data_IF_231135381263
#
_entry.id   IF_231135381263
#
_cell.length_a   1.000
_cell.length_b   1.000
_cell.length_c   1.000
_cell.angle_alpha   90.00
_cell.angle_beta   90.00
_cell.angle_gamma   90.00
#
_symmetry.space_group_name_H-M   'P 1'
#
loop_
_entity.id
_entity.type
_entity.pdbx_description
1 polymer ?
#
# COMPACT_ATOMS: atom_id res chain seq x y z
N UNK A 1 -35.35 20.73 -19.04
CA UNK A 1 -35.58 19.42 -18.98
C UNK A 1 -34.01 19.14 -20.11
N UNK A 2 -32.77 19.23 -19.19
CA UNK A 2 -32.51 18.43 -17.85
C UNK A 2 -31.92 17.23 -17.88
N UNK A 3 -30.26 17.26 -18.36
CA UNK A 3 -29.73 16.22 -19.13
C UNK A 3 -27.92 16.14 -18.75
N UNK A 4 -27.35 15.94 -16.93
CA UNK A 4 -26.39 15.85 -16.30
C UNK A 4 -25.01 16.14 -16.87
N UNK A 5 -24.52 17.26 -16.19
CA UNK A 5 -22.91 17.50 -16.80
C UNK A 5 -21.87 17.05 -15.10
N UNK A 6 -22.32 16.00 -14.95
CA UNK A 6 -21.63 14.91 -14.00
C UNK A 6 -21.67 13.82 -14.61
N UNK A 7 -20.30 13.27 -15.14
CA UNK A 7 -20.11 12.02 -15.68
C UNK A 7 -18.13 12.06 -16.14
N UNK A 8 -18.03 12.90 -14.76
CA UNK A 8 -16.13 12.42 -14.32
C UNK A 8 -15.96 11.14 -13.76
N UNK A 9 -16.09 9.89 -13.66
CA UNK A 9 -16.19 8.73 -13.29
C UNK A 9 -14.71 9.08 -12.63
N UNK A 10 -14.29 9.19 -11.38
CA UNK A 10 -13.28 8.98 -10.65
C UNK A 10 -12.58 7.77 -10.80
N UNK A 11 -11.54 7.96 -12.16
CA UNK A 11 -10.44 6.84 -12.50
C UNK A 11 -9.66 6.46 -11.51
N UNK A 12 -9.60 5.32 -10.88
CA UNK A 12 -8.80 4.59 -9.83
C UNK A 12 -7.58 5.10 -10.41
N UNK A 13 -6.70 5.68 -9.41
CA UNK A 13 -5.30 6.20 -9.51
C UNK A 13 -4.52 4.83 -9.33
N UNK A 14 -4.67 3.97 -8.51
CA UNK A 14 -4.17 2.93 -8.45
C UNK A 14 -4.14 1.90 -9.65
N UNK A 15 -2.91 1.50 -10.15
CA UNK A 15 -2.73 0.53 -11.39
C UNK A 15 -2.71 -0.23 -10.62
N UNK A 16 -3.41 -2.05 -11.40
CA UNK A 16 -3.31 -2.57 -11.18
C UNK A 16 -2.20 -3.75 -12.62
N UNK A 17 -1.38 -4.10 -11.82
CA UNK A 17 -0.82 -5.02 -12.58
C UNK A 17 -0.75 -6.56 -12.96
N UNK A 18 -1.24 -7.49 -13.40
CA UNK A 18 -1.35 -8.55 -13.26
C UNK A 18 -0.26 -9.78 -13.24
N UNK A 19 -0.26 -10.78 -12.38
CA UNK A 19 0.79 -11.70 -12.54
C UNK A 19 1.58 -11.72 -13.22
N UNK A 20 1.35 -12.06 -14.82
CA UNK A 20 1.98 -12.36 -16.37
C UNK A 20 2.68 -10.98 -16.82
N UNK A 21 2.11 -9.93 -16.55
CA UNK A 21 2.95 -8.68 -16.54
C UNK A 21 4.21 -8.09 -15.76
N UNK A 22 3.70 -9.03 -14.29
CA UNK A 22 5.54 -8.64 -13.55
C UNK A 22 6.42 -9.46 -14.19
N UNK A 23 7.35 -8.66 -15.10
CA UNK A 23 8.77 -9.13 -15.75
C UNK A 23 10.08 -9.11 -14.43
N UNK A 24 9.76 -9.39 -14.01
CA UNK A 24 10.63 -9.30 -12.32
C UNK A 24 10.56 -10.14 -11.26
N UNK A 25 11.57 -10.65 -11.24
CA UNK A 25 11.93 -11.66 -10.09
C UNK A 25 13.25 -11.23 -8.64
N UNK A 26 13.21 -11.96 -8.21
CA UNK A 26 13.74 -11.36 -6.93
C UNK A 26 15.54 -11.64 -7.38
N UNK A 27 15.33 -12.62 -8.35
CA UNK A 27 17.01 -12.66 -9.29
C UNK A 27 17.30 -11.21 -10.28
N UNK A 28 16.35 -10.46 -10.29
CA UNK A 28 16.56 -9.34 -11.20
C UNK A 28 16.66 -7.96 -9.83
N UNK A 29 16.74 -8.44 -8.68
CA UNK A 29 17.11 -7.52 -7.99
C UNK A 29 18.24 -7.74 -7.14
N UNK A 30 19.25 -7.04 -7.40
CA UNK A 30 20.69 -7.24 -6.81
C UNK A 30 20.73 -6.57 -5.11
N UNK A 31 21.54 -7.46 -4.69
CA UNK A 31 21.86 -7.10 -3.27
C UNK A 31 20.45 -7.47 -2.21
N UNK A 32 20.34 -6.44 -0.99
CA UNK A 32 19.76 -6.51 -0.17
C UNK A 32 19.29 -7.85 0.31
N UNK A 33 19.86 -8.38 0.33
CA UNK A 33 19.95 -10.22 1.29
C UNK A 33 18.77 -10.34 2.21
N UNK A 34 19.34 -9.55 3.33
CA UNK A 34 18.34 -9.52 5.03
C UNK A 34 16.99 -9.03 4.16
N UNK A 35 17.19 -8.25 3.17
CA UNK A 35 15.51 -8.07 3.05
C UNK A 35 14.71 -8.85 2.45
N UNK A 36 15.40 -9.92 1.25
CA UNK A 36 14.71 -10.47 1.03
C UNK A 36 14.28 -11.63 1.51
N UNK A 37 15.77 -11.87 2.46
CA UNK A 37 14.80 -13.23 3.69
C UNK A 37 13.45 -12.87 4.44
N UNK A 38 13.36 -11.34 4.82
CA UNK A 38 12.19 -10.72 5.44
C UNK A 38 11.13 -10.96 5.01
N UNK A 39 11.43 -10.60 3.08
CA UNK A 39 9.72 -10.81 2.48
C UNK A 39 9.74 -11.92 1.50
N UNK A 40 10.70 -12.43 2.17
CA UNK A 40 10.36 -14.24 1.37
C UNK A 40 9.00 -14.93 2.34
N UNK A 41 8.68 -14.07 3.37
CA UNK A 41 7.95 -15.14 4.61
C UNK A 41 6.32 -14.48 4.12
N UNK A 42 6.21 -13.17 3.55
CA UNK A 42 5.01 -12.67 2.59
C UNK A 42 4.94 -13.46 1.03
N UNK A 43 6.01 -13.86 0.43
CA UNK A 43 5.73 -14.62 -1.20
C UNK A 43 5.20 -16.37 -0.01
N UNK A 44 5.83 -16.83 0.78
CA UNK A 44 5.70 -18.13 1.16
C UNK A 44 3.89 -18.07 1.76
N UNK A 45 3.42 -17.24 2.75
CA UNK A 45 2.44 -16.59 3.29
C UNK A 45 1.28 -16.47 1.80
N UNK A 46 1.51 -15.74 1.10
CA UNK A 46 0.35 -15.87 -0.63
C UNK A 46 0.21 -16.87 -1.15
N UNK A 47 1.13 -18.04 -1.19
CA UNK A 47 1.45 -19.03 -1.50
C UNK A 47 0.61 -19.86 -1.13
N UNK A 48 0.90 -19.66 0.22
CA UNK A 48 0.49 -21.09 1.19
C UNK A 48 -0.49 -20.78 2.67
N UNK A 49 -1.40 -19.43 1.98
CA UNK A 49 -2.19 -19.22 3.63
C UNK A 49 -2.85 -19.64 4.46
N UNK A 50 -3.00 -21.31 3.99
CA UNK A 50 -3.85 -22.31 4.95
C UNK A 50 -2.94 -22.78 5.73
N UNK A 51 -1.43 -22.72 5.54
CA UNK A 51 -0.58 -23.40 6.72
C UNK A 51 -0.40 -22.48 7.63
N UNK A 52 -0.75 -20.90 7.42
CA UNK A 52 -0.76 -19.96 8.31
C UNK A 52 -2.16 -20.31 9.54
N UNK A 53 -3.22 -20.58 8.62
CA UNK A 53 -4.16 -20.09 9.36
C UNK A 53 -4.26 -21.46 10.12
N UNK A 54 -3.77 -23.01 9.84
CA UNK A 54 -4.07 -24.11 10.81
C UNK A 54 -2.78 -23.98 11.66
N UNK A 55 -1.86 -23.18 11.68
CA UNK A 55 -0.96 -22.94 12.84
C UNK A 55 -1.62 -22.08 13.82
N UNK A 56 -2.88 -21.49 13.45
CA UNK A 56 -2.99 -20.21 14.44
C UNK A 56 -2.01 -19.07 14.63
N UNK A 57 -0.89 -19.08 13.34
CA UNK A 57 0.08 -17.92 13.22
C UNK A 57 -0.60 -16.34 13.03
N UNK A 58 -0.07 -15.55 13.86
CA UNK A 58 -0.73 -13.92 13.12
C UNK A 58 -0.21 -13.70 11.76
N UNK A 59 -0.98 -13.78 11.01
CA UNK A 59 -0.22 -13.25 9.50
C UNK A 59 0.05 -11.91 9.36
N UNK A 60 1.42 -11.80 9.03
CA UNK A 60 1.83 -10.60 8.92
C UNK A 60 0.91 -9.49 7.86
N UNK A 61 0.06 -8.29 7.88
CA UNK A 61 -0.41 -7.53 7.07
C UNK A 61 0.23 -7.02 6.25
N UNK A 62 1.46 -6.38 6.51
CA UNK A 62 2.30 -5.83 5.85
C UNK A 62 3.66 -5.63 6.30
N UNK A 63 4.22 -4.48 5.33
CA UNK A 63 5.75 -4.16 5.91
C UNK A 63 6.07 -2.60 5.78
N UNK A 64 6.82 -2.07 5.73
CA UNK A 64 7.04 -0.85 5.48
C UNK A 64 8.61 -0.58 5.01
N UNK A 65 9.41 -0.55 3.45
CA UNK A 65 10.10 -0.57 3.02
C UNK A 65 10.58 1.02 3.20
N UNK A 66 11.75 0.87 3.78
CA UNK A 66 12.48 1.95 4.29
C UNK A 66 14.22 1.91 3.63
N UNK A 67 14.78 3.46 3.85
CA UNK A 67 16.10 3.50 2.84
C UNK A 67 16.33 4.63 2.15
N UNK A 68 17.02 4.86 1.89
CA UNK A 68 17.36 6.10 0.77
C UNK A 68 17.04 6.01 -0.78
N UNK A 69 16.91 7.04 -1.86
CA UNK A 69 16.18 6.91 -2.85
C UNK A 69 16.75 6.06 -3.64
N UNK A 70 16.89 5.34 -5.05
CA UNK A 70 17.49 4.29 -5.44
C UNK A 70 17.82 3.03 -5.13
N UNK A 71 17.71 2.93 -4.33
CA UNK A 71 17.92 0.99 -3.08
C UNK A 71 16.77 -0.09 -3.74
N UNK A 72 16.00 0.41 -4.69
CA UNK A 72 15.36 -0.58 -5.30
C UNK A 72 14.15 -0.85 -4.40
N UNK A 73 13.73 0.14 -3.53
CA UNK A 73 12.24 -0.47 -3.17
C UNK A 73 11.54 -1.00 -3.70
N UNK A 74 10.67 -0.02 -4.77
CA UNK A 74 9.65 -0.55 -5.97
C UNK A 74 9.88 -1.97 -6.35
N UNK A 75 10.95 -2.03 -7.08
CA UNK A 75 11.73 -3.06 -7.56
C UNK A 75 11.59 -4.23 -6.76
N UNK A 76 11.91 -4.54 -5.67
CA UNK A 76 11.44 -5.26 -4.32
C UNK A 76 10.08 -5.47 -4.09
N UNK A 77 9.18 -4.64 -3.70
CA UNK A 77 7.63 -5.09 -4.14
C UNK A 77 7.44 -5.46 -4.85
N UNK A 78 7.91 -5.40 -6.27
CA UNK A 78 7.35 -5.61 -7.69
C UNK A 78 7.57 -6.97 -7.38
N UNK A 79 9.11 -7.61 -7.57
CA UNK A 79 9.88 -9.04 -7.41
C UNK A 79 8.63 -9.45 -6.67
N UNK A 80 9.01 -9.28 -5.21
CA UNK A 80 7.60 -9.99 -4.35
C UNK A 80 6.48 -10.61 -5.15
N UNK A 81 6.02 -9.45 -5.48
CA UNK A 81 4.36 -9.88 -6.36
C UNK A 81 4.95 -11.20 -7.82
N UNK A 82 5.68 -10.61 -7.69
CA UNK A 82 6.73 -11.82 -9.26
C UNK A 82 6.68 -13.17 -8.92
N UNK A 83 7.17 -13.35 -7.48
CA UNK A 83 7.41 -14.12 -6.96
C UNK A 83 6.58 -14.99 -6.50
N UNK A 84 5.55 -14.57 -5.75
CA UNK A 84 4.46 -15.00 -5.39
C UNK A 84 3.22 -15.27 -6.44
N UNK A 85 3.44 -14.45 -7.76
CA UNK A 85 2.79 -14.96 -8.77
C UNK A 85 1.27 -14.98 -8.70
N UNK A 86 0.90 -13.26 -8.07
CA UNK A 86 -0.25 -12.50 -7.28
C UNK A 86 0.19 -11.60 -8.38
N UNK A 87 -1.50 -10.58 -8.38
CA UNK A 87 -1.40 -9.07 -8.90
C UNK A 87 -0.75 -7.89 -8.12
N UNK A 88 -0.15 -7.22 -8.51
CA UNK A 88 0.62 -6.11 -8.13
C UNK A 88 -0.56 -4.83 -8.08
N UNK A 89 -0.84 -4.15 -7.67
CA UNK A 89 -1.39 -3.48 -7.29
C UNK A 89 -0.52 -2.17 -6.47
N UNK A 90 -0.12 -0.98 -7.10
CA UNK A 90 0.42 -0.09 -6.85
C UNK A 90 -0.30 1.56 -7.19
N UNK A 91 -0.04 2.25 -6.14
CA UNK A 91 -0.66 3.75 -5.97
C UNK A 91 0.71 4.83 -5.68
N UNK A 92 0.51 5.70 -6.05
CA UNK A 92 1.52 6.88 -5.56
C UNK A 92 1.34 7.88 -4.32
N UNK A 93 1.70 7.79 -2.98
CA UNK A 93 1.01 8.76 -1.99
C UNK A 93 0.56 9.76 -2.73
N UNK A 94 1.51 10.53 -2.84
CA UNK A 94 1.22 11.88 -3.50
C UNK A 94 -0.40 11.99 -4.18
N UNK A 95 -0.72 10.67 -4.83
CA UNK A 95 -2.13 10.53 -5.72
C UNK A 95 -2.95 10.71 -4.43
N UNK A 96 -2.85 10.67 -3.59
CA UNK A 96 -3.98 11.57 -2.44
C UNK A 96 -4.06 12.72 -1.81
N UNK A 97 -3.28 13.29 -2.44
CA UNK A 97 -3.25 15.36 -2.27
C UNK A 97 -3.94 15.60 -3.44
N UNK A 98 -4.61 16.47 -2.95
CA UNK A 98 -5.96 17.03 -3.97
C UNK A 98 -6.23 18.39 -3.00
N UNK A 99 -6.58 19.64 -4.17
CA UNK A 99 -6.94 20.75 -3.55
C UNK A 99 -8.54 20.87 -3.14
N UNK A 100 -9.20 18.97 -3.85
CA UNK A 100 -11.09 18.98 -3.58
C UNK A 100 -11.42 18.33 -2.12
N UNK A 101 -12.07 18.39 -0.81
CA UNK A 101 -11.96 17.79 0.62
C UNK A 101 -12.70 16.53 0.01
N UNK A 102 -12.39 15.37 0.64
CA UNK A 102 -12.81 14.00 0.04
C UNK A 102 -12.63 13.45 -0.93
N UNK A 103 -11.81 13.92 -1.64
CA UNK A 103 -11.43 13.15 -2.84
C UNK A 103 -10.15 12.40 -2.35
N UNK A 104 -9.13 12.39 -1.55
CA UNK A 104 -8.53 11.64 -0.51
C UNK A 104 -8.94 10.55 -0.06
N UNK A 105 -9.69 10.79 0.92
CA UNK A 105 -10.58 9.71 1.47
C UNK A 105 -11.35 8.58 0.72
N UNK A 106 -11.56 9.41 -0.46
CA UNK A 106 -12.28 8.82 -1.10
C UNK A 106 -11.28 7.33 -2.24
N UNK A 107 -10.14 8.11 -2.88
CA UNK A 107 -9.35 7.23 -3.20
C UNK A 107 -8.67 6.30 -2.77
N UNK A 108 -8.68 6.42 -1.36
CA UNK A 108 -7.85 5.30 -0.45
C UNK A 108 -9.37 4.11 -0.33
N UNK A 109 -10.37 4.41 -0.35
CA UNK A 109 -11.15 3.29 -0.13
C UNK A 109 -11.62 2.51 -1.11
N UNK A 110 -11.16 3.22 -2.33
CA UNK A 110 -11.49 2.65 -3.70
C UNK A 110 -10.10 1.70 -3.88
N UNK A 111 -9.30 2.31 -3.67
CA UNK A 111 -7.74 1.05 -3.73
C UNK A 111 -8.03 0.20 -3.32
N UNK A 112 -8.56 0.07 -1.83
CA UNK A 112 -8.46 -0.80 -1.06
C UNK A 112 -9.38 -1.86 -1.63
N UNK A 113 -10.67 -1.57 -1.64
CA UNK A 113 -11.49 -2.16 -2.54
C UNK A 113 -10.96 -2.84 -3.74
N UNK A 114 -10.57 -2.20 -4.47
CA UNK A 114 -9.55 -3.26 -5.36
C UNK A 114 -8.75 -4.16 -5.25
N UNK A 115 -7.80 -3.99 -4.21
CA UNK A 115 -7.69 -5.26 -3.53
C UNK A 115 -8.03 -6.16 -2.79
N UNK A 116 -9.31 -6.13 -2.39
CA UNK A 116 -9.92 -6.89 -1.77
C UNK A 116 -10.62 -7.63 -2.52
N UNK A 117 -11.41 -6.97 -3.86
CA UNK A 117 -11.64 -7.79 -5.10
C UNK A 117 -10.54 -8.46 -5.80
N UNK A 118 -9.78 -8.27 -5.93
CA UNK A 118 -8.50 -9.47 -6.26
C UNK A 118 -7.38 -10.14 -5.55
N UNK A 119 -7.73 -10.13 -4.21
CA UNK A 119 -6.77 -10.79 -3.45
C UNK A 119 -6.94 -12.23 -4.40
N UNK A 120 -6.21 -13.20 -3.38
CA UNK A 120 -4.31 -12.66 -3.32
C UNK A 120 -3.75 -11.39 -4.04
N UNK A 121 -3.37 -10.72 -3.30
CA UNK A 121 -2.71 -9.38 -4.08
C UNK A 121 -1.46 -9.00 -3.21
N UNK A 122 -1.13 -7.96 -3.86
CA UNK A 122 0.31 -7.50 -3.52
C UNK A 122 -0.42 -5.80 -3.36
N UNK A 123 -0.65 -4.83 -2.25
CA UNK A 123 -1.03 -3.64 -2.49
C UNK A 123 -0.06 -2.55 -1.64
N UNK A 124 0.97 -2.06 -3.24
CA UNK A 124 2.21 -1.30 -2.66
C UNK A 124 1.76 0.02 -2.83
N UNK A 125 1.80 0.96 -1.75
CA UNK A 125 1.88 2.10 -1.75
C UNK A 125 3.30 2.94 -1.85
N UNK A 126 3.53 3.56 -2.67
CA UNK A 126 5.63 4.37 -2.64
C UNK A 126 4.88 5.64 -2.31
N UNK A 127 6.05 6.34 -1.38
CA UNK A 127 5.96 7.51 -1.16
C UNK A 127 5.14 7.90 -0.27
N UNK A 128 4.71 7.13 0.50
CA UNK A 128 3.84 6.94 1.78
C UNK A 128 3.96 8.40 2.67
N UNK A 129 4.92 9.07 2.72
CA UNK A 129 5.64 9.80 3.71
C UNK A 129 4.39 11.42 2.70
N UNK A 130 4.41 11.38 1.97
CA UNK A 130 3.56 12.01 1.23
C UNK A 130 2.20 12.75 1.78
N UNK A 131 1.21 11.40 2.48
CA UNK A 131 0.07 11.93 3.09
C UNK A 131 0.31 10.95 4.78
N UNK A 132 1.82 10.22 5.17
CA UNK A 132 1.63 9.80 6.72
C UNK A 132 2.64 10.60 7.39
N UNK A 133 2.61 12.13 6.67
CA UNK A 133 3.72 13.03 7.79
C UNK A 133 2.72 13.34 9.06
N UNK A 134 3.94 13.35 9.84
CA UNK A 134 3.31 13.43 11.97
C UNK A 134 2.65 15.07 11.72
N UNK A 135 1.41 14.76 12.58
CA UNK A 135 0.64 16.34 12.59
C UNK A 135 1.78 17.59 12.93
N UNK A 136 2.20 18.64 11.74
CA UNK A 136 2.91 19.60 12.30
C UNK A 136 1.96 20.49 13.00
N UNK A 137 2.06 20.77 14.12
CA UNK A 137 1.57 21.69 15.14
C UNK A 137 1.81 23.27 14.73
N UNK A 138 1.10 24.32 14.34
CA UNK A 138 0.61 25.49 14.32
C UNK A 138 0.86 25.98 13.00
N UNK A 139 -0.30 25.94 11.90
CA UNK A 139 -0.14 26.50 10.85
C UNK A 139 -1.64 26.73 10.60
N UNK A 140 -2.13 28.43 10.56
CA UNK A 140 -4.04 28.78 10.57
C UNK A 140 -4.32 28.13 9.10
N UNK A 141 -5.42 26.80 9.02
CA UNK A 141 -5.87 26.85 7.94
C UNK A 141 -5.87 25.53 6.98
N UNK A 142 -4.68 25.29 7.16
CA UNK A 142 -4.73 24.15 5.45
C UNK A 142 -4.35 22.61 6.25
N UNK A 143 -4.61 22.46 7.14
CA UNK A 143 -4.12 20.83 7.41
C UNK A 143 -5.62 19.54 7.78
N UNK A 144 -6.78 19.77 6.73
CA UNK A 144 -7.46 19.08 6.93
C UNK A 144 -7.85 17.97 6.05
N UNK A 145 -7.10 18.09 5.12
CA UNK A 145 -7.52 16.92 3.98
C UNK A 145 -6.36 15.46 4.03
N UNK A 146 -4.82 16.31 4.52
CA UNK A 146 -4.08 15.31 4.44
C UNK A 146 -4.34 14.30 5.51
N UNK A 147 -5.27 14.71 6.70
CA UNK A 147 -4.96 14.19 8.08
C UNK A 147 -6.45 13.49 7.83
N UNK A 148 -7.54 13.89 6.96
CA UNK A 148 -8.54 13.20 6.95
C UNK A 148 -8.20 11.67 5.85
N UNK A 149 -7.48 11.85 4.86
CA UNK A 149 -6.92 10.67 4.21
C UNK A 149 -6.07 9.85 4.99
N UNK A 150 -5.12 10.29 5.77
CA UNK A 150 -4.40 9.59 6.85
C UNK A 150 -4.92 8.50 7.53
N UNK A 151 -6.31 9.24 8.20
CA UNK A 151 -7.21 8.82 9.03
C UNK A 151 -7.72 7.67 8.43
N UNK A 152 -8.16 7.79 7.12
CA UNK A 152 -8.86 6.85 6.54
C UNK A 152 -8.18 5.66 5.65
N UNK A 153 -6.73 5.63 5.82
CA UNK A 153 -6.23 5.21 5.17
C UNK A 153 -5.49 3.96 6.68
N UNK A 154 -5.44 4.99 7.90
CA UNK A 154 -5.36 3.81 8.94
C UNK A 154 -6.76 3.08 9.46
N UNK A 155 -7.79 3.74 9.08
CA UNK A 155 -9.54 3.05 9.16
C UNK A 155 -9.00 1.44 7.81
N UNK A 156 -8.96 1.90 7.05
CA UNK A 156 -9.02 0.75 5.87
C UNK A 156 -7.80 -0.48 6.37
N UNK A 157 -6.37 -0.17 6.74
CA UNK A 157 -5.59 -0.79 7.45
C UNK A 157 -6.15 -1.69 8.37
N UNK A 158 -6.40 -1.47 9.61
CA UNK A 158 -7.27 -1.98 10.52
C UNK A 158 -8.42 -2.72 10.32
N UNK A 159 -9.11 -2.43 9.27
CA UNK A 159 -10.13 -2.86 8.65
C UNK A 159 -9.65 -4.30 7.68
N UNK A 160 -8.05 -4.47 7.65
CA UNK A 160 -8.01 -5.67 7.09
C UNK A 160 -7.59 -6.97 8.01
N UNK A 161 -9.22 -7.68 7.62
CA UNK A 161 -9.08 -8.84 8.53
C UNK A 161 -7.77 -9.94 7.93
N UNK A 162 -7.31 -10.91 8.94
CA UNK A 162 -6.04 -12.35 8.44
C UNK A 162 -6.38 -12.71 7.70
N UNK A 163 -8.21 -12.74 7.21
CA UNK A 163 -8.76 -13.53 6.28
C UNK A 163 -8.86 -13.26 4.87
N UNK A 164 -8.11 -12.03 4.35
CA UNK A 164 -8.65 -10.95 2.82
C UNK A 164 -7.48 -11.17 2.11
N UNK A 165 -6.54 -12.03 2.79
CA UNK A 165 -5.07 -12.60 1.76
C UNK A 165 -4.85 -11.70 1.16
N UNK A 166 -4.41 -10.60 1.19
CA UNK A 166 -4.00 -9.21 1.17
C UNK A 166 -2.52 -8.62 1.76
N UNK A 167 -1.38 -8.56 1.09
CA UNK A 167 -0.30 -7.65 1.76
C UNK A 167 -0.03 -6.20 1.18
N UNK A 168 0.10 -5.17 2.66
CA UNK A 168 0.01 -4.09 2.39
C UNK A 168 1.72 -3.88 2.28
N UNK A 169 2.29 -3.27 1.13
CA UNK A 169 3.87 -3.01 1.42
C UNK A 169 3.74 -1.52 1.25
N UNK A 170 4.46 -0.71 1.71
CA UNK A 170 4.46 0.59 1.54
C UNK A 170 6.04 1.15 1.81
N UNK A 171 6.22 2.08 1.10
CA UNK A 171 8.15 2.65 0.97
C UNK A 171 7.74 4.26 1.26
N UNK A 172 9.02 4.81 2.24
CA UNK A 172 9.51 5.44 1.91
C UNK A 172 11.03 6.24 2.11
N UNK A 173 11.54 7.57 1.78
CA UNK A 173 12.83 7.70 2.03
C UNK A 173 12.79 8.66 3.22
N UNK A 174 11.74 8.85 4.29
CA UNK A 174 11.77 9.76 5.10
C UNK A 174 10.66 8.85 6.42
N UNK A 175 11.49 7.91 6.89
CA UNK A 175 10.51 7.09 7.88
C UNK A 175 10.65 8.13 9.20
N UNK A 176 11.67 9.17 9.57
CA UNK A 176 11.80 10.37 10.83
C UNK A 176 10.40 10.94 10.67
N UNK A 177 9.62 11.52 9.66
CA UNK A 177 8.70 12.46 9.47
C UNK A 177 7.38 11.30 9.64
N UNK A 178 7.38 9.99 9.45
CA UNK A 178 6.23 9.58 9.62
C UNK A 178 5.44 9.12 11.01
N UNK A 179 3.76 9.59 10.60
CA UNK A 179 2.82 9.22 12.02
C UNK A 179 3.47 7.94 12.76
N UNK A 180 3.44 7.82 13.96
CA UNK A 180 3.43 6.44 14.70
C UNK A 180 2.31 5.72 14.09
N UNK A 181 1.53 6.51 14.49
CA UNK A 181 0.35 5.59 14.26
C UNK A 181 0.45 4.49 12.84
N UNK A 182 0.96 4.68 11.51
CA UNK A 182 1.44 4.09 10.45
C UNK A 182 2.45 3.00 10.88
N UNK A 183 3.50 3.11 11.94
CA UNK A 183 4.25 2.68 12.17
C UNK A 183 4.14 1.30 13.47
N UNK A 184 2.76 1.50 13.78
CA UNK A 184 2.51 0.47 14.84
C UNK A 184 2.00 -0.85 14.61
N UNK A 185 2.45 -1.61 15.14
CA UNK A 185 2.61 -3.45 15.06
C UNK A 185 1.05 -3.17 15.35
N UNK A 186 -0.14 -3.90 13.87
CA UNK A 186 -1.61 -4.31 14.12
C UNK A 186 -1.78 -4.19 12.43
#
# INVERSE_FOLDING_TARGET
>A
KGGGLFGGVMESTAKLINPTDIGVKFQDVAGCEEAKIEIMEFVNFLKNPQQYIDLGAKIPKGALLTGPPGTGKTLLAKATAGEANVPFITVSGSEFLEMFVGVGPSRVRDMFSMARKHAPCILFIDEIDAVGRKRGGRGFGGHSEQENTLNQLLVEMDGFNTTTNVVVLAATNRVDILDKALLRPG
#
